data_IF_528586944200
#
_entry.id   IF_528586944200
#
_cell.length_a   1.000
_cell.length_b   1.000
_cell.length_c   1.000
_cell.angle_alpha   90.00
_cell.angle_beta   90.00
_cell.angle_gamma   90.00
#
_symmetry.space_group_name_H-M   'P 1'
#
loop_
_entity.id
_entity.type
_entity.pdbx_description
1 polymer ?
#
# COMPACT_ATOMS: atom_id res chain seq x y z
N UNK A 1 -23.04 -12.62 5.79
CA UNK A 1 -22.79 -11.33 5.20
C UNK A 1 -21.58 -11.19 4.46
N UNK A 2 -21.51 -10.79 2.97
CA UNK A 2 -20.47 -10.76 1.87
C UNK A 2 -19.27 -9.59 1.72
N UNK A 3 -18.22 -9.22 0.94
CA UNK A 3 -17.20 -8.68 0.74
C UNK A 3 -18.25 -7.20 -0.24
N UNK A 4 -19.38 -7.76 -0.52
CA UNK A 4 -19.83 -6.37 -1.44
C UNK A 4 -20.57 -4.95 -0.53
N UNK A 5 -20.84 -6.25 0.94
CA UNK A 5 -21.31 -5.13 1.61
C UNK A 5 -20.58 -4.29 2.83
N UNK A 6 -19.27 -4.83 2.13
CA UNK A 6 -18.96 -4.12 3.36
C UNK A 6 -17.33 -3.42 2.46
N UNK A 7 -16.81 -3.89 0.96
CA UNK A 7 -15.93 -3.46 0.01
C UNK A 7 -16.36 -1.70 -0.11
N UNK A 8 -15.11 -0.89 -0.63
CA UNK A 8 -15.01 0.00 -0.62
C UNK A 8 -14.91 -0.05 -2.45
N UNK A 9 -16.19 0.75 -3.28
CA UNK A 9 -16.34 0.73 -4.82
C UNK A 9 -15.41 1.59 -5.43
N UNK A 10 -15.35 2.84 -4.75
CA UNK A 10 -14.61 3.85 -5.84
C UNK A 10 -13.38 3.90 -5.24
N UNK A 11 -12.36 2.86 -5.07
CA UNK A 11 -10.74 2.91 -5.13
C UNK A 11 -9.72 3.92 -5.63
N UNK A 12 -9.55 4.53 -5.22
CA UNK A 12 -8.06 5.38 -5.73
C UNK A 12 -7.06 4.12 -6.25
N UNK A 13 -6.15 4.16 -7.55
CA UNK A 13 -5.19 3.23 -7.76
C UNK A 13 -4.22 4.16 -7.98
N UNK A 14 -2.71 3.97 -8.05
CA UNK A 14 -1.49 4.23 -8.30
C UNK A 14 -1.00 3.04 -8.84
N UNK A 15 0.12 3.58 -10.54
CA UNK A 15 0.72 2.80 -11.11
C UNK A 15 2.10 2.18 -10.75
N UNK A 16 3.01 0.98 -11.25
CA UNK A 16 4.16 0.50 -10.90
C UNK A 16 5.16 1.71 -10.73
N UNK A 17 4.96 2.79 -11.96
CA UNK A 17 6.01 3.66 -11.71
C UNK A 17 5.63 5.15 -11.16
N UNK A 18 4.01 5.27 -10.34
CA UNK A 18 4.80 6.53 -9.36
C UNK A 18 5.43 6.37 -8.48
N UNK A 19 5.86 7.86 -8.32
CA UNK A 19 6.87 7.75 -6.90
C UNK A 19 6.22 7.64 -5.73
N UNK A 20 6.91 7.07 -4.79
CA UNK A 20 6.63 6.75 -3.27
C UNK A 20 6.53 8.26 -2.82
N UNK A 21 6.83 9.27 -2.85
CA UNK A 21 6.56 10.61 -2.56
C UNK A 21 5.25 10.86 -2.96
N UNK A 22 4.47 10.72 -4.05
CA UNK A 22 3.00 10.73 -4.16
C UNK A 22 2.24 9.75 -3.90
N UNK A 23 2.27 8.79 -3.91
CA UNK A 23 1.75 7.63 -3.38
C UNK A 23 1.17 8.00 -1.88
N UNK A 24 2.95 8.53 -1.04
CA UNK A 24 2.45 8.74 -0.01
C UNK A 24 1.78 10.00 0.48
N UNK A 25 1.77 11.20 -0.43
CA UNK A 25 0.88 12.21 -0.72
C UNK A 25 -0.95 11.76 -0.79
N UNK A 26 -1.01 10.94 -1.55
CA UNK A 26 -2.08 10.07 -2.23
C UNK A 26 -3.01 10.04 -0.57
N UNK A 27 -2.16 9.11 0.10
CA UNK A 27 -2.43 8.26 0.88
C UNK A 27 -2.56 8.83 2.35
N UNK A 28 -1.72 10.01 2.46
CA UNK A 28 -2.25 11.35 3.52
C UNK A 28 -3.16 12.31 3.27
N UNK A 29 -3.67 12.49 1.73
CA UNK A 29 -4.53 13.59 1.07
C UNK A 29 -5.91 12.61 1.51
N UNK A 30 -6.18 11.18 1.19
CA UNK A 30 -7.41 10.66 1.45
C UNK A 30 -7.27 10.10 2.37
N UNK A 31 -6.69 9.95 2.99
CA UNK A 31 -6.67 9.52 4.67
C UNK A 31 -6.72 8.18 4.93
N UNK A 32 -6.32 7.26 3.79
CA UNK A 32 -6.01 6.03 3.81
C UNK A 32 -4.46 5.20 3.65
N UNK A 33 -4.41 3.97 3.85
CA UNK A 33 -3.10 3.52 4.52
C UNK A 33 -2.50 2.89 3.47
N UNK A 34 -3.44 2.50 2.70
CA UNK A 34 -2.60 1.33 1.34
C UNK A 34 -3.13 1.87 0.15
N UNK A 35 -2.65 1.08 -1.18
CA UNK A 35 -3.14 1.82 -2.43
C UNK A 35 -2.95 0.32 -3.00
N UNK A 36 -4.43 0.07 -3.98
CA UNK A 36 -3.58 -0.91 -5.45
C UNK A 36 -2.47 -0.10 -6.48
N UNK A 37 -1.82 -1.38 -6.90
CA UNK A 37 -0.83 -1.47 -7.79
C UNK A 37 -1.79 -1.51 -9.23
N UNK A 38 -2.30 -1.13 -10.37
CA UNK A 38 -2.55 -1.36 -11.23
C UNK A 38 -1.77 -1.28 -12.76
N UNK A 39 -1.52 -2.10 -13.85
CA UNK A 39 -0.41 -1.52 -15.39
C UNK A 39 -1.37 -0.74 -16.08
N UNK A 40 -0.96 -0.35 -17.30
CA UNK A 40 -1.54 0.48 -18.18
C UNK A 40 -3.27 -0.41 -18.53
N UNK A 41 -3.20 -1.15 -18.42
CA UNK A 41 -4.58 -1.82 -19.23
C UNK A 41 -5.47 -2.61 -17.99
N UNK A 42 -4.78 -1.49 -16.63
CA UNK A 42 -5.91 -1.63 -15.53
C UNK A 42 -6.04 -2.86 -14.51
N UNK A 43 -4.88 -4.37 -14.56
CA UNK A 43 -5.11 -5.24 -14.40
C UNK A 43 -4.56 -4.90 -12.93
N UNK A 44 -4.71 -5.12 -11.42
CA UNK A 44 -3.89 -5.42 -10.03
C UNK A 44 -2.47 -5.93 -10.46
N UNK A 45 -1.81 -5.25 -10.33
CA UNK A 45 -0.27 -6.04 -10.54
C UNK A 45 0.55 -5.76 -8.93
N UNK A 46 -0.01 -5.45 -7.80
CA UNK A 46 0.62 -5.48 -6.36
C UNK A 46 -0.14 -4.40 -5.36
N UNK A 47 -0.08 -4.65 -4.11
CA UNK A 47 -0.61 -3.69 -3.25
C UNK A 47 0.92 -2.89 -2.47
N UNK A 48 0.55 -1.63 -2.07
CA UNK A 48 1.46 -0.81 -1.67
C UNK A 48 0.76 -0.11 -0.39
N UNK A 49 1.61 -0.52 1.18
CA UNK A 49 1.04 0.10 2.04
C UNK A 49 2.03 1.43 2.74
N UNK A 50 1.46 1.87 3.69
CA UNK A 50 2.47 2.55 4.75
C UNK A 50 3.65 2.14 5.41
N UNK A 51 3.69 0.60 5.52
CA UNK A 51 4.26 0.00 6.28
C UNK A 51 5.36 -0.81 5.05
N UNK A 52 4.93 -0.92 3.80
CA UNK A 52 5.80 -1.19 2.82
C UNK A 52 7.20 0.06 2.35
N UNK A 53 6.78 1.44 2.62
CA UNK A 53 7.58 2.87 2.61
C UNK A 53 8.26 2.67 3.63
N UNK A 54 8.45 2.18 4.97
CA UNK A 54 9.23 2.03 6.02
C UNK A 54 10.21 0.50 5.85
N UNK A 55 10.03 -0.55 5.72
CA UNK A 55 10.73 -1.41 5.66
C UNK A 55 11.99 -1.79 5.11
N UNK A 56 12.33 -0.61 3.77
CA UNK A 56 13.07 -0.71 2.96
C UNK A 56 14.09 0.65 3.20
N UNK A 57 13.88 1.62 3.86
CA UNK A 57 14.10 2.73 4.49
C UNK A 57 15.85 1.83 5.29
N UNK A 58 15.46 0.81 5.89
CA UNK A 58 16.98 0.40 6.90
C UNK A 58 18.09 -0.11 6.00
N UNK A 59 17.77 -0.21 4.68
CA UNK A 59 18.93 -0.92 3.86
C UNK A 59 19.93 -0.34 3.55
N UNK A 60 19.61 0.81 3.49
CA UNK A 60 20.93 1.87 3.06
C UNK A 60 20.44 3.30 3.30
N UNK A 61 21.51 3.82 4.01
CA UNK A 61 21.97 5.23 4.50
C UNK A 61 21.52 5.50 5.76
N UNK A 62 21.89 5.45 6.51
CA UNK A 62 22.35 6.27 7.64
C UNK A 62 21.25 7.47 8.37
N UNK A 63 20.92 6.92 9.54
CA UNK A 63 20.65 8.23 10.78
C UNK A 63 19.15 9.23 10.79
N UNK A 64 17.78 8.85 11.13
CA UNK A 64 16.93 9.46 11.72
C UNK A 64 15.81 8.43 11.56
N UNK A 65 15.35 7.67 11.96
CA UNK A 65 14.16 6.99 12.20
C UNK A 65 13.37 7.09 13.11
N UNK A 66 14.31 8.31 14.34
CA UNK A 66 13.50 9.05 15.07
C UNK A 66 12.31 10.62 15.06
N UNK A 67 12.74 10.53 13.46
CA UNK A 67 12.45 11.90 12.87
C UNK A 67 10.64 11.99 12.56
N UNK A 68 10.74 10.64 11.68
CA UNK A 68 9.10 10.29 11.18
C UNK A 68 8.42 9.89 12.49
N UNK A 69 8.96 9.34 13.31
CA UNK A 69 7.91 9.15 14.89
C UNK A 69 7.94 9.92 15.59
N UNK A 70 8.36 11.49 15.41
CA UNK A 70 8.34 12.50 15.49
C UNK A 70 7.07 13.57 14.71
N UNK A 71 6.99 12.91 13.78
CA UNK A 71 5.85 13.63 12.69
C UNK A 71 4.54 13.66 12.86
N UNK A 72 4.53 11.82 13.60
CA UNK A 72 3.16 11.68 13.52
C UNK A 72 2.17 12.45 14.63
N UNK A 73 3.20 13.20 15.61
CA UNK A 73 2.43 14.00 17.07
C UNK A 73 2.92 15.67 17.09
N UNK A 74 2.85 16.33 15.61
CA UNK A 74 2.69 17.17 15.64
C UNK A 74 3.01 18.45 14.91
N UNK A 75 2.27 19.68 14.97
CA UNK A 75 1.64 20.47 12.94
C UNK A 75 2.40 21.54 12.66
N UNK A 76 3.02 20.89 11.59
CA UNK A 76 2.94 22.58 11.42
C UNK A 76 5.06 22.24 10.59
N UNK A 77 4.73 22.37 9.58
CA UNK A 77 6.30 22.90 8.79
C UNK A 77 7.44 21.87 8.56
N UNK A 78 7.89 21.15 7.99
CA UNK A 78 9.11 20.57 7.31
C UNK A 78 9.09 19.68 5.83
N UNK A 79 8.51 20.47 4.88
CA UNK A 79 8.13 20.03 3.64
C UNK A 79 9.86 20.27 2.67
N UNK A 80 11.28 20.10 3.83
CA UNK A 80 12.20 20.37 2.99
C UNK A 80 13.26 19.69 2.73
N UNK A 81 13.21 18.69 3.22
CA UNK A 81 14.48 17.27 3.37
C UNK A 81 13.93 16.09 3.05
N UNK A 82 12.90 15.53 2.46
CA UNK A 82 12.34 14.63 1.31
C UNK A 82 13.20 14.66 0.36
N UNK A 83 14.18 15.10 0.34
CA UNK A 83 14.64 15.40 -1.81
C UNK A 83 15.24 14.25 -2.19
N UNK A 84 15.93 13.24 -1.15
CA UNK A 84 16.74 12.21 -1.49
C UNK A 84 15.70 10.78 -2.00
N UNK A 85 14.34 10.95 -2.10
CA UNK A 85 13.40 10.11 -2.93
C UNK A 85 13.00 10.25 -4.28
N UNK A 86 13.15 11.34 -4.68
CA UNK A 86 12.93 11.25 -6.48
C UNK A 86 12.62 10.62 -7.27
N UNK A 87 13.45 9.16 -7.08
CA UNK A 87 13.66 8.33 -8.20
C UNK A 87 13.23 6.80 -8.11
N UNK A 88 13.07 6.68 -6.62
CA UNK A 88 11.97 5.89 -6.01
C UNK A 88 10.51 5.24 -6.69
N UNK A 89 10.40 4.10 -6.96
CA UNK A 89 8.88 3.75 -7.52
C UNK A 89 8.43 2.94 -6.98
N UNK A 90 6.66 2.79 -6.79
CA UNK A 90 5.60 1.80 -6.19
C UNK A 90 6.49 0.49 -6.11
N UNK A 91 6.57 -0.10 -7.48
CA UNK A 91 6.97 -0.51 -8.03
C UNK A 91 7.93 -1.54 -7.31
N UNK A 92 9.00 -0.74 -6.92
CA UNK A 92 10.45 -1.57 -5.76
C UNK A 92 10.11 -2.03 -4.43
N UNK A 93 9.01 -1.61 -4.06
CA UNK A 93 8.59 -1.58 -2.58
C UNK A 93 7.47 -2.26 -2.23
N UNK A 94 6.65 -2.60 -3.27
CA UNK A 94 4.83 -3.21 -3.75
C UNK A 94 5.09 -4.97 -3.22
N UNK A 95 4.49 -4.78 -2.39
CA UNK A 95 3.75 -6.55 -2.09
C UNK A 95 3.15 -7.17 -3.97
N UNK A 96 3.77 -7.96 -4.50
CA UNK A 96 2.96 -8.77 -5.93
C UNK A 96 2.50 -9.66 -5.33
N UNK A 97 2.61 -10.06 -4.24
CA UNK A 97 1.91 -11.29 -4.13
C UNK A 97 0.09 -11.09 -3.59
N UNK A 98 -0.50 -10.59 -4.25
CA UNK A 98 -2.10 -9.97 -4.05
C UNK A 98 -2.52 -11.40 -3.97
N UNK A 99 -3.62 -11.41 -2.86
CA UNK A 99 -4.98 -12.25 -2.82
C UNK A 99 -5.97 -11.58 -3.26
N UNK A 100 -6.69 -12.22 -4.05
CA UNK A 100 -7.97 -11.60 -4.26
C UNK A 100 -8.96 -12.29 -4.50
N UNK A 101 -10.61 -12.02 -3.87
CA UNK A 101 -11.59 -12.35 -3.86
C UNK A 101 -12.46 -11.47 -4.30
N UNK A 102 -14.08 -12.51 -4.44
CA UNK A 102 -14.91 -11.74 -5.38
C UNK A 102 -15.87 -11.45 -4.18
N UNK A 103 -16.80 -10.62 -4.79
CA UNK A 103 -17.58 -9.61 -4.08
C UNK A 103 -18.90 -10.67 -3.17
N UNK A 104 -19.40 -11.41 -4.01
CA UNK A 104 -19.92 -12.79 -3.16
C UNK A 104 -19.22 -13.47 -2.46
N UNK A 105 -17.57 -13.41 -2.23
CA UNK A 105 -16.90 -13.83 -0.89
C UNK A 105 -17.61 -13.83 0.76
N UNK A 106 -17.57 -14.32 1.26
CA UNK A 106 -18.51 -14.48 2.92
C UNK A 106 -17.19 -13.58 3.24
N UNK A 107 -17.96 -13.15 4.28
CA UNK A 107 -16.89 -12.73 5.35
C UNK A 107 -16.55 -13.42 6.50
N UNK A 108 -16.17 -14.56 6.63
CA UNK A 108 -15.95 -16.12 6.86
C UNK A 108 -14.61 -16.51 6.07
N UNK A 109 -15.23 -16.52 4.72
CA UNK A 109 -14.09 -17.22 3.76
C UNK A 109 -12.92 -16.35 3.44
N UNK A 110 -13.13 -14.84 3.70
CA UNK A 110 -12.09 -13.48 3.59
C UNK A 110 -11.23 -13.80 4.89
N UNK A 111 -11.99 -14.21 6.25
CA UNK A 111 -11.33 -14.08 6.87
C UNK A 111 -10.27 -15.71 6.94
N UNK A 112 -10.74 -16.81 7.09
CA UNK A 112 -10.43 -17.59 6.55
C UNK A 112 -8.83 -17.48 5.59
N UNK A 113 -8.97 -16.57 4.15
CA UNK A 113 -8.40 -16.63 3.45
C UNK A 113 -6.67 -15.83 3.88
N UNK A 114 -7.19 -14.51 4.57
CA UNK A 114 -6.21 -13.95 5.69
C UNK A 114 -5.25 -14.65 6.57
N UNK A 115 -6.34 -15.91 7.04
CA UNK A 115 -5.01 -16.79 8.22
C UNK A 115 -4.13 -17.46 7.78
N UNK A 116 -4.95 -18.40 6.06
CA UNK A 116 -4.14 -19.56 5.70
C UNK A 116 -4.57 -18.72 4.01
N UNK A 117 -2.77 -18.01 3.33
CA UNK A 117 -2.99 -17.30 2.44
C UNK A 117 -2.46 -18.30 1.11
N UNK A 118 -2.08 -19.65 1.30
CA UNK A 118 -1.70 -20.46 0.69
C UNK A 118 -2.69 -21.86 0.15
N UNK A 119 -3.58 -21.76 0.75
CA UNK A 119 -4.95 -22.55 0.59
C UNK A 119 -5.64 -21.96 -0.32
N UNK A 120 -5.59 -21.06 -0.81
CA UNK A 120 -6.45 -20.69 -1.88
C UNK A 120 -6.02 -20.21 -2.95
N UNK A 121 -4.65 -20.79 -3.38
CA UNK A 121 -4.04 -21.30 -4.58
C UNK A 121 -4.55 -22.57 -5.27
N UNK A 122 -5.68 -22.78 -4.98
CA UNK A 122 -5.79 -24.47 -5.54
C UNK A 122 -7.57 -24.59 -6.34
N UNK A 123 -8.09 -22.86 -6.37
CA UNK A 123 -9.64 -22.75 -6.76
C UNK A 123 -8.87 -21.80 -8.11
N UNK A 124 -8.09 -21.46 -8.69
CA UNK A 124 -8.24 -20.77 -9.81
C UNK A 124 -7.86 -21.58 -10.95
#
# INVERSE_FOLDING_TARGET
>A
MHAIHVMTRDVVAVTPHTTIEDAAKIMLRMHISGLPVIDDAGNLVGIVSESDFLRRSEIGTGRNHAAWLKFFMGPGRAAAEFIHERGRKVEDVMTRKVITVQEETSLGDIGYAVESPEDLRAAG
#
